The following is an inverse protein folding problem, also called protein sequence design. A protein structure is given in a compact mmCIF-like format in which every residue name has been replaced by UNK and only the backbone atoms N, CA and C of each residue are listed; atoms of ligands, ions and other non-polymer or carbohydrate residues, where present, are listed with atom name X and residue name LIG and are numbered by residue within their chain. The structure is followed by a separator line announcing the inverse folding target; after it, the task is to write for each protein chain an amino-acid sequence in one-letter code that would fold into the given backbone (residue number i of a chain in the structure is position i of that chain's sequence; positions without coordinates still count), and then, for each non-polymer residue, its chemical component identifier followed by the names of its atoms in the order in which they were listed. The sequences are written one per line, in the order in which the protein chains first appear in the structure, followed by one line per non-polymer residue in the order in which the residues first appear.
data_IF_318740268864
#
_entry.id   IF_318740268864
#
_cell.length_a   1.000
_cell.length_b   1.000
_cell.length_c   1.000
_cell.angle_alpha   90.00
_cell.angle_beta   90.00
_cell.angle_gamma   90.00
#
_symmetry.space_group_name_H-M   'P 1'
#
loop_
_entity.id
_entity.type
_entity.pdbx_description
1 polymer ?
#
# COMPACT_ATOMS: atom_id res chain seq x y z
N UNK A 1 5.78 -21.38 2.09
CA UNK A 1 4.79 -20.69 2.46
C UNK A 1 4.64 -19.40 2.28
N UNK A 2 5.30 -18.49 2.21
CA UNK A 2 6.38 -17.26 2.08
C UNK A 2 5.71 -16.53 0.66
N UNK A 3 5.87 -17.54 0.02
CA UNK A 3 5.68 -17.11 -1.61
C UNK A 3 3.70 -16.58 -1.61
N UNK A 4 3.35 -17.38 -0.72
CA UNK A 4 1.82 -17.51 -1.22
C UNK A 4 1.36 -16.27 -0.99
N UNK A 5 1.82 -15.63 0.26
CA UNK A 5 1.48 -14.47 0.91
C UNK A 5 1.83 -13.19 -0.30
N UNK A 6 3.39 -13.83 -0.49
CA UNK A 6 4.13 -12.15 -1.68
C UNK A 6 2.81 -12.79 -2.59
N UNK A 7 2.22 -13.45 -3.13
CA UNK A 7 0.92 -13.05 -4.19
C UNK A 7 -0.11 -12.66 -3.61
N UNK A 8 -0.53 -13.53 -2.51
CA UNK A 8 -2.15 -12.79 -1.97
C UNK A 8 -1.77 -10.99 -2.01
N UNK A 9 -0.87 -10.87 -1.77
CA UNK A 9 -0.11 -9.02 -1.04
C UNK A 9 -0.33 -8.45 -2.42
N UNK A 10 0.05 -8.62 -3.74
CA UNK A 10 -0.22 -8.23 -5.19
C UNK A 10 -1.85 -8.30 -5.32
N UNK A 11 -2.11 -9.52 -5.65
CA UNK A 11 -3.46 -9.22 -5.75
C UNK A 11 -4.03 -9.28 -4.85
N UNK A 12 -4.26 -8.73 -3.67
CA UNK A 12 -5.22 -7.57 -3.15
C UNK A 12 -4.84 -6.35 -2.80
N UNK A 13 -3.25 -5.78 -3.63
CA UNK A 13 -2.87 -4.54 -3.48
C UNK A 13 -4.13 -3.36 -4.19
N UNK A 14 -5.38 -3.80 -5.35
CA UNK A 14 -6.14 -3.00 -5.53
C UNK A 14 -6.84 -2.52 -4.49
N UNK A 15 -7.20 -3.47 -3.64
CA UNK A 15 -8.08 -3.34 -2.68
C UNK A 15 -8.16 -3.17 -1.25
N UNK A 16 -6.67 -3.19 -1.13
CA UNK A 16 -5.77 -2.84 0.59
C UNK A 16 -4.53 -2.58 0.66
N UNK A 17 -4.74 -1.29 -0.32
CA UNK A 17 -2.97 -0.53 -0.87
C UNK A 17 -2.43 -0.73 0.58
N UNK A 18 -2.91 -0.21 1.63
CA UNK A 18 -2.06 0.34 2.71
C UNK A 18 -1.46 -1.08 3.20
N UNK A 19 -2.47 -2.07 3.92
CA UNK A 19 -2.26 -3.39 3.95
C UNK A 19 -0.88 -3.97 3.26
N UNK A 20 -1.05 -4.15 1.64
CA UNK A 20 -0.45 -4.64 1.13
C UNK A 20 1.40 -3.91 0.69
N UNK A 21 0.94 -2.36 0.72
CA UNK A 21 2.70 -1.87 1.08
C UNK A 21 3.05 -2.03 2.44
N UNK A 22 2.56 -2.57 3.65
CA UNK A 22 3.05 -2.82 4.91
C UNK A 22 3.59 -3.85 4.78
N UNK A 23 2.87 -5.11 4.30
CA UNK A 23 3.46 -6.54 3.90
C UNK A 23 4.86 -6.24 3.07
N UNK A 24 4.33 -5.63 2.32
CA UNK A 24 5.69 -5.63 1.34
C UNK A 24 6.84 -5.25 2.11
N UNK A 25 6.92 -4.05 3.28
CA UNK A 25 7.98 -3.98 3.22
C UNK A 25 8.31 -4.81 5.00
N UNK A 26 7.37 -5.73 5.44
CA UNK A 26 7.22 -6.80 6.05
C UNK A 26 8.43 -7.98 5.45
N UNK A 27 8.17 -8.21 4.00
CA UNK A 27 8.38 -9.12 3.59
C UNK A 27 10.17 -8.77 2.68
N UNK A 28 10.40 -7.54 3.77
CA UNK A 28 12.01 -6.81 3.03
C UNK A 28 12.38 -6.31 1.77
N UNK A 29 11.31 -5.64 1.48
CA UNK A 29 11.05 -4.99 -0.32
C UNK A 29 11.16 -3.47 0.37
N UNK A 30 12.46 -2.96 -0.78
CA UNK A 30 12.57 -1.14 -0.22
C UNK A 30 12.12 -0.10 -0.75
N UNK A 31 11.45 -1.19 -2.11
CA UNK A 31 10.52 -0.21 -2.53
C UNK A 31 8.78 0.22 -2.23
N UNK A 32 8.39 0.68 -3.26
CA UNK A 32 6.79 1.42 -3.17
C UNK A 32 5.84 0.48 -4.04
N UNK A 33 4.96 -0.11 -3.69
CA UNK A 33 3.89 -0.82 -4.46
C UNK A 33 2.96 0.56 -5.30
N UNK A 34 3.09 1.55 -4.20
CA UNK A 34 2.54 2.67 -4.77
C UNK A 34 2.78 3.78 -5.10
N UNK A 35 2.89 5.18 -5.26
CA UNK A 35 3.00 6.46 -5.99
C UNK A 35 2.44 7.13 -4.86
N UNK A 36 3.01 8.40 -4.79
CA UNK A 36 2.82 9.57 -3.79
C UNK A 36 1.35 10.52 -4.07
N UNK A 37 0.35 10.45 -3.28
CA UNK A 37 -1.07 11.31 -3.39
C UNK A 37 -0.74 12.73 -2.80
N UNK A 38 -0.71 13.76 -3.55
CA UNK A 38 -0.35 14.97 -3.00
C UNK A 38 -1.29 15.95 -3.13
N UNK A 39 -1.66 17.01 -2.66
CA UNK A 39 -2.49 18.09 -2.54
C UNK A 39 -1.72 19.18 -3.83
N UNK A 40 -1.78 19.51 -5.04
CA UNK A 40 -1.76 21.30 -5.65
C UNK A 40 -2.34 22.13 -5.55
N UNK A 41 -2.15 23.49 -5.29
CA UNK A 41 -2.96 24.84 -5.77
C UNK A 41 -2.67 25.25 -6.90
N UNK A 42 -3.57 25.18 -8.09
CA UNK A 42 -3.11 25.59 -9.28
C UNK A 42 -3.77 27.19 -9.35
N UNK A 43 -2.86 28.24 -9.72
CA UNK A 43 -3.14 29.36 -10.21
C UNK A 43 -4.02 29.47 -11.27
N UNK A 44 -5.11 29.98 -11.08
CA UNK A 44 -5.95 30.54 -11.89
C UNK A 44 -6.46 32.16 -12.53
N UNK A 45 -6.88 32.31 -13.67
CA UNK A 45 -7.31 33.82 -13.52
C UNK A 45 -8.67 34.05 -13.06
N UNK A 46 -9.15 33.35 -12.41
CA UNK A 46 -10.54 33.78 -12.21
C UNK A 46 -10.46 33.27 -10.20
N UNK A 47 -10.38 32.23 -9.97
CA UNK A 47 -9.46 31.42 -8.50
C UNK A 47 -8.73 30.57 -8.22
N UNK A 48 -7.57 30.79 -7.72
CA UNK A 48 -6.66 29.39 -7.36
C UNK A 48 -7.96 28.29 -6.91
N UNK A 49 -7.47 27.00 -7.81
CA UNK A 49 -8.15 25.96 -6.98
C UNK A 49 -7.38 24.60 -6.78
N UNK A 50 -7.90 24.21 -6.05
CA UNK A 50 -6.99 22.61 -5.47
C UNK A 50 -7.59 21.10 -6.42
N UNK A 51 -6.03 20.91 -6.66
CA UNK A 51 -5.71 19.55 -7.24
C UNK A 51 -5.30 18.68 -6.71
N UNK A 52 -5.71 16.97 -6.80
CA UNK A 52 -5.38 16.03 -6.45
C UNK A 52 -4.44 15.90 -7.34
N UNK A 53 -2.94 15.49 -7.23
CA UNK A 53 -2.68 14.99 -7.97
C UNK A 53 -1.26 13.34 -7.41
N UNK A 54 -1.55 12.40 -8.50
CA UNK A 54 -0.66 11.43 -7.97
C UNK A 54 0.48 11.69 -8.63
N UNK A 55 2.02 11.29 -7.82
CA UNK A 55 3.44 11.08 -8.41
C UNK A 55 3.31 9.50 -8.44
N UNK A 56 3.86 8.76 -9.50
CA UNK A 56 4.39 7.94 -9.52
C UNK A 56 5.50 7.63 -10.12
N UNK A 57 6.49 8.46 -9.54
CA UNK A 57 7.65 8.23 -9.87
C UNK A 57 8.51 7.05 -8.86
N UNK A 58 8.46 6.68 -8.00
CA UNK A 58 8.89 5.46 -6.76
C UNK A 58 8.04 4.30 -6.73
N UNK A 59 6.88 4.52 -7.28
CA UNK A 59 6.00 3.63 -7.89
C UNK A 59 6.50 2.26 -8.68
N UNK A 60 7.15 1.35 -8.11
CA UNK A 60 7.40 0.29 -8.83
C UNK A 60 6.63 -1.51 -8.48
N UNK A 61 5.05 -0.76 -8.36
CA UNK A 61 4.22 -1.59 -7.69
C UNK A 61 3.36 -2.61 -9.84
N UNK A 62 3.48 -3.50 -9.51
CA UNK A 62 2.84 -4.18 -10.85
C UNK A 62 2.00 -4.96 -10.69
N UNK A 63 1.14 -5.39 -11.18
CA UNK A 63 -0.57 -6.18 -10.72
C UNK A 63 0.35 -7.86 -11.36
N UNK A 64 1.29 -8.15 -11.31
CA UNK A 64 1.70 -9.24 -12.20
C UNK A 64 3.00 -10.48 -10.84
N UNK A 65 2.36 -11.31 -11.08
CA UNK A 65 3.22 -12.22 -9.88
C UNK A 65 4.68 -12.03 -10.42
N UNK A 66 5.33 -12.24 -8.87
CA UNK A 66 6.64 -12.09 -8.71
C UNK A 66 7.13 -12.72 -7.65
N UNK A 67 8.40 -13.63 -7.96
CA UNK A 67 9.28 -14.31 -7.17
C UNK A 67 9.72 -14.21 -5.89
N UNK A 68 9.33 -14.38 -4.58
CA UNK A 68 10.19 -14.13 -3.36
C UNK A 68 11.88 -14.89 -3.57
N UNK A 69 12.68 -14.13 -3.76
CA UNK A 69 13.89 -14.36 -3.39
C UNK A 69 14.04 -15.29 -2.03
N UNK A 70 14.74 -16.66 -2.27
CA UNK A 70 15.45 -17.06 -0.94
C UNK A 70 16.54 -16.67 -0.31
N UNK A 71 16.47 -16.58 0.87
CA UNK A 71 17.15 -15.40 1.69
C UNK A 71 17.41 -14.20 1.84
N UNK A 72 16.07 -13.61 1.31
CA UNK A 72 15.81 -12.19 1.58
C UNK A 72 15.41 -12.17 3.23
N UNK A 73 16.27 -11.06 3.55
CA UNK A 73 16.22 -10.69 5.37
C UNK A 73 14.65 -10.08 5.45
N UNK A 74 14.16 -10.59 6.53
CA UNK A 74 12.51 -10.49 6.61
C UNK A 74 12.38 -8.80 7.89
N UNK A 75 11.60 -8.24 7.36
CA UNK A 75 11.62 -7.09 8.85
C UNK A 75 10.89 -7.79 9.72
N UNK A 76 10.59 -7.74 11.06
CA UNK A 76 10.00 -7.97 12.28
C UNK A 76 8.68 -7.50 11.99
N UNK A 77 7.64 -9.09 11.65
CA UNK A 77 5.81 -8.74 11.68
C UNK A 77 5.78 -7.88 12.35
N UNK A 78 4.83 -7.48 12.18
CA UNK A 78 4.01 -6.38 12.82
C UNK A 78 1.66 -6.88 12.50
N UNK A 79 1.30 -6.98 13.14
CA UNK A 79 -0.40 -6.97 12.93
C UNK A 79 -1.04 -6.21 12.11
N UNK A 80 -1.44 -6.81 10.99
CA UNK A 80 -1.69 -5.82 9.64
C UNK A 80 -3.39 -5.57 9.65
N UNK A 81 -3.83 -6.06 10.55
CA UNK A 81 -4.84 -6.31 11.07
C UNK A 81 -5.63 -6.13 12.39
N UNK A 82 -6.06 -4.66 13.13
CA UNK A 82 -6.43 -4.81 14.12
C UNK A 82 -8.28 -5.65 13.98
N UNK A 83 -8.56 -6.14 15.07
CA UNK A 83 -9.75 -6.87 15.38
C UNK A 83 -10.92 -5.44 15.80
N UNK A 84 -12.15 -5.58 14.94
CA UNK A 84 -13.03 -5.06 15.49
C UNK A 84 -13.73 -5.00 16.64
N UNK A 85 -14.10 -3.86 17.65
CA UNK A 85 -14.63 -4.54 18.92
C UNK A 85 -16.21 -4.15 18.32
N UNK A 86 -16.61 -5.42 19.03
CA UNK A 86 -18.63 -4.70 19.06
C UNK A 86 -19.01 -3.28 19.00
N UNK A 87 -19.70 -2.93 18.60
CA UNK A 87 -20.39 -1.84 18.73
C UNK A 87 -21.21 -1.91 19.09
N UNK A 88 -21.61 -1.89 20.52
CA UNK A 88 -22.88 -2.17 21.50
C UNK A 88 -23.94 -2.01 20.79
N UNK A 89 -24.70 -2.86 20.63
CA UNK A 89 -26.27 -2.79 20.05
C UNK A 89 -27.22 -1.60 21.34
N UNK A 90 -27.37 -0.68 21.48
CA UNK A 90 -27.81 0.50 22.20
C UNK A 90 -29.30 0.06 22.31
N UNK A 91 -29.39 -0.09 23.51
CA UNK A 91 -31.12 -0.71 23.99
C UNK A 91 -31.80 0.59 24.29
#
# INVERSE_FOLDING_TARGET
MLQAINALKILLSPFLPFSAQQLHAMLGYQTQLFGVQYIEEIPDAARPHTVLRYDKADAAGCWAFAELEPGRPLEKPAPLFRKLEEIGAES
#
